data_IF_306912746468
#
_entry.id   IF_306912746468
#
_cell.length_a   1.000
_cell.length_b   1.000
_cell.length_c   1.000
_cell.angle_alpha   90.00
_cell.angle_beta   90.00
_cell.angle_gamma   90.00
#
_symmetry.space_group_name_H-M   'P 1'
#
loop_
_entity.id
_entity.type
_entity.pdbx_description
1 polymer ?
#
# COMPACT_ATOMS: atom_id res chain seq x y z
N UNK A 1 11.05 -7.15 -5.02
CA UNK A 1 9.75 -7.98 -4.78
C UNK A 1 8.92 -7.56 -6.19
N UNK A 2 8.68 -8.46 -6.71
CA UNK A 2 7.91 -8.13 -8.07
C UNK A 2 6.23 -7.47 -8.18
N UNK A 3 5.38 -7.63 -6.51
CA UNK A 3 4.42 -6.94 -6.47
C UNK A 3 4.45 -5.37 -6.54
N UNK A 4 5.61 -4.77 -6.13
CA UNK A 4 6.04 -3.80 -6.14
C UNK A 4 6.24 -2.43 -7.00
N UNK A 5 7.08 -3.52 -7.89
CA UNK A 5 7.77 -3.20 -9.63
C UNK A 5 6.43 -3.38 -10.39
N UNK A 6 5.32 -4.38 -10.21
CA UNK A 6 3.92 -4.23 -10.75
C UNK A 6 3.51 -2.92 -10.62
N UNK A 7 3.33 -2.63 -9.23
CA UNK A 7 2.17 -1.44 -8.40
C UNK A 7 3.17 -0.12 -9.39
N UNK A 8 4.62 0.03 -9.46
CA UNK A 8 5.18 1.00 -9.47
C UNK A 8 5.30 1.27 -11.30
N UNK A 9 4.99 0.21 -11.90
CA UNK A 9 4.74 0.27 -13.34
C UNK A 9 3.65 0.65 -14.13
N UNK A 10 2.41 0.63 -13.27
CA UNK A 10 0.97 0.83 -13.85
C UNK A 10 0.70 2.53 -13.83
N UNK A 11 0.80 2.83 -15.24
CA UNK A 11 0.18 3.94 -15.60
C UNK A 11 -1.41 5.34 -15.39
N UNK A 12 -1.79 4.49 -14.34
CA UNK A 12 -3.06 4.92 -13.69
C UNK A 12 -3.14 5.09 -12.52
N UNK A 13 -3.69 5.98 -11.96
CA UNK A 13 -3.63 6.61 -10.62
C UNK A 13 -3.97 5.21 -9.67
N UNK A 14 -3.27 4.55 -8.69
CA UNK A 14 -3.76 4.03 -7.26
C UNK A 14 -4.15 4.74 -6.19
N UNK A 15 -4.69 3.84 -5.54
CA UNK A 15 -5.14 4.49 -4.04
C UNK A 15 -5.22 3.11 -3.42
N UNK A 16 -5.14 3.24 -2.04
CA UNK A 16 -4.49 2.36 -1.11
C UNK A 16 -5.34 2.83 0.16
N UNK A 17 -6.00 1.63 1.06
CA UNK A 17 -5.89 2.16 2.55
C UNK A 17 -6.13 0.83 3.33
N UNK A 18 -5.45 1.15 4.25
CA UNK A 18 -5.18 0.51 5.48
C UNK A 18 -6.21 0.39 6.47
N UNK A 19 -6.59 -0.99 6.40
CA UNK A 19 -8.03 -1.00 7.08
C UNK A 19 -7.89 -1.68 8.30
N UNK A 20 -6.80 -1.76 8.52
CA UNK A 20 -6.35 -2.91 10.12
C UNK A 20 -5.14 -2.50 10.24
N UNK A 21 -4.37 -4.25 10.27
CA UNK A 21 -3.09 -4.44 10.70
C UNK A 21 -2.75 -4.46 9.23
N UNK A 22 -1.73 -3.69 9.30
CA UNK A 22 -0.39 -3.99 7.80
C UNK A 22 0.75 -3.63 8.47
N UNK A 23 1.58 -4.94 7.89
CA UNK A 23 3.09 -4.75 8.55
C UNK A 23 3.93 -5.68 7.63
N UNK A 24 5.26 -5.39 7.60
CA UNK A 24 6.43 -6.18 6.85
C UNK A 24 6.54 -6.34 5.41
N UNK A 25 6.95 -6.91 4.35
CA UNK A 25 6.99 -6.21 2.56
C UNK A 25 5.74 -6.42 2.25
N UNK A 26 4.59 -7.44 2.58
CA UNK A 26 3.32 -7.15 2.30
C UNK A 26 2.82 -5.90 2.22
N UNK A 27 2.66 -4.98 3.04
CA UNK A 27 2.48 -3.30 3.63
C UNK A 27 2.83 -2.77 2.83
N UNK A 28 4.40 -2.47 2.15
CA UNK A 28 5.49 -1.88 1.28
C UNK A 28 4.69 -2.44 -0.21
N UNK A 29 4.27 -3.16 -0.37
CA UNK A 29 3.62 -3.23 -1.77
C UNK A 29 2.14 -2.68 -1.83
N UNK A 30 1.52 -2.32 -0.57
CA UNK A 30 0.09 -1.22 -0.34
C UNK A 30 0.99 -0.36 -0.01
N UNK A 31 1.99 0.48 0.00
CA UNK A 31 2.24 1.59 0.15
C UNK A 31 3.01 2.47 -1.21
N UNK A 32 3.06 1.41 -2.14
CA UNK A 32 3.34 1.86 -3.72
C UNK A 32 2.39 2.71 -4.44
N UNK A 33 0.92 2.91 -4.11
CA UNK A 33 0.24 3.86 -4.20
C UNK A 33 0.38 5.08 -4.06
N UNK A 34 -0.02 6.08 -5.54
CA UNK A 34 -0.14 7.24 -5.14
C UNK A 34 -0.64 7.82 -4.16
N UNK A 35 -1.89 7.52 -3.61
CA UNK A 35 -2.35 8.16 -2.45
C UNK A 35 -2.41 6.56 -1.37
N UNK A 36 -1.93 7.12 -0.04
CA UNK A 36 -2.45 6.01 1.42
C UNK A 36 -3.20 6.82 2.02
N UNK A 37 -4.28 6.17 2.63
CA UNK A 37 -5.11 6.20 3.18
C UNK A 37 -4.93 4.84 5.13
N UNK A 38 -5.19 5.66 6.10
CA UNK A 38 -5.27 4.94 6.77
C UNK A 38 -6.55 5.00 8.35
N UNK A 39 -7.08 3.39 8.30
CA UNK A 39 -8.43 4.47 9.31
C UNK A 39 -7.77 4.52 10.86
N UNK A 40 -8.71 5.09 11.16
CA UNK A 40 -7.99 5.91 13.02
C UNK A 40 -7.83 4.86 13.78
N UNK A 41 -7.64 3.38 13.67
CA UNK A 41 -7.22 2.15 14.58
C UNK A 41 -6.51 1.22 13.58
N UNK A 42 -6.19 1.52 12.55
CA UNK A 42 -5.08 0.58 11.53
C UNK A 42 -3.82 1.36 11.68
N UNK A 43 -3.08 0.19 12.02
CA UNK A 43 -1.57 -0.42 12.37
C UNK A 43 -0.58 -0.57 11.15
N UNK A 44 -0.03 0.56 10.89
CA UNK A 44 1.43 0.31 10.28
C UNK A 44 2.66 0.57 10.39
N UNK A 45 3.58 -0.77 10.55
CA UNK A 45 4.62 -0.68 10.66
C UNK A 45 5.54 -1.68 9.92
#
# INVERSE_FOLDING_TARGET
>A
ARSTDCCLSLGVPIVSVIIGEGGSGGAVAIATANRVYMLEHSIYT
#
